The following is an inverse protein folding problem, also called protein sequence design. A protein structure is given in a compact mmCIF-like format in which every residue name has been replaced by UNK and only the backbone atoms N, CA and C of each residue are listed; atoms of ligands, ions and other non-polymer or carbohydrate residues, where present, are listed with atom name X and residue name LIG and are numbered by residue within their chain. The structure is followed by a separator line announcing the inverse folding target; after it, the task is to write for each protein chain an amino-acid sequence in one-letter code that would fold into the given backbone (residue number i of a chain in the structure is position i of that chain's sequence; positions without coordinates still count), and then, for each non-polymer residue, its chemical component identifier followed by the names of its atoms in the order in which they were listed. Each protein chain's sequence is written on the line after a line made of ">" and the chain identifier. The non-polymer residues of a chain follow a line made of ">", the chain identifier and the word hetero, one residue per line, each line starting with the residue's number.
data_IF_068565264968
#
_entry.id   IF_068565264968
#
_cell.length_a   1.000
_cell.length_b   1.000
_cell.length_c   1.000
_cell.angle_alpha   90.00
_cell.angle_beta   90.00
_cell.angle_gamma   90.00
#
_symmetry.space_group_name_H-M   'P 1'
#
loop_
_entity.id
_entity.type
_entity.pdbx_description
1 polymer ?
#
# COMPACT_ATOMS: atom_id res chain seq x y z
N UNK A 1 -25.96 -3.49 11.82
CA UNK A 1 -24.51 -4.18 11.77
C UNK A 1 -24.37 -5.31 12.99
N UNK A 2 -23.56 -6.17 12.38
CA UNK A 2 -23.48 -7.36 13.26
C UNK A 2 -22.79 -6.97 14.41
N UNK A 3 -22.96 -7.04 15.37
CA UNK A 3 -22.18 -6.69 16.42
C UNK A 3 -21.20 -7.60 16.85
N UNK A 4 -20.08 -6.85 17.09
CA UNK A 4 -18.70 -7.36 17.00
C UNK A 4 -18.80 -8.37 18.41
N UNK A 5 -18.21 -9.30 17.93
CA UNK A 5 -18.46 -10.49 19.25
C UNK A 5 -16.62 -10.85 20.22
N UNK A 6 -16.76 -10.45 21.17
CA UNK A 6 -15.53 -11.43 22.14
C UNK A 6 -14.94 -9.99 22.05
N UNK A 7 -14.00 -9.87 23.40
CA UNK A 7 -13.07 -9.28 24.45
C UNK A 7 -12.46 -8.29 23.56
N UNK A 8 -12.21 -7.06 23.58
CA UNK A 8 -11.38 -5.68 22.56
C UNK A 8 -11.82 -6.11 21.33
N UNK A 9 -13.15 -6.03 21.08
CA UNK A 9 -13.59 -6.42 19.08
C UNK A 9 -12.50 -5.66 17.89
N UNK A 10 -12.55 -4.17 18.83
CA UNK A 10 -11.53 -2.81 18.25
C UNK A 10 -10.30 -3.65 17.71
N UNK A 11 -9.66 -4.94 17.96
CA UNK A 11 -8.61 -5.38 16.87
C UNK A 11 -8.70 -5.84 15.81
N UNK A 12 -9.53 -5.65 15.33
CA UNK A 12 -10.47 -6.46 14.28
C UNK A 12 -11.06 -5.31 13.49
N UNK A 13 -10.58 -3.97 13.14
CA UNK A 13 -10.91 -3.16 12.51
C UNK A 13 -10.14 -3.20 11.75
N UNK A 14 -10.34 -2.68 10.34
CA UNK A 14 -8.99 -2.15 9.23
C UNK A 14 -7.79 -1.07 9.79
N UNK A 15 -8.78 -0.16 10.55
CA UNK A 15 -8.16 0.67 11.12
C UNK A 15 -7.07 0.35 12.33
N UNK A 16 -7.26 -0.69 12.99
CA UNK A 16 -6.42 -1.10 14.08
C UNK A 16 -5.49 -1.47 13.57
N UNK A 17 -5.64 -2.76 12.20
CA UNK A 17 -4.74 -3.54 11.57
C UNK A 17 -3.44 -2.81 10.81
N UNK A 18 -4.45 -1.66 10.36
CA UNK A 18 -3.23 -0.45 9.39
C UNK A 18 -2.51 0.59 10.36
N UNK A 19 -2.72 0.79 11.54
CA UNK A 19 -1.90 1.23 12.65
C UNK A 19 -0.59 1.05 13.24
N UNK A 20 -0.72 -0.74 12.37
CA UNK A 20 0.33 -1.12 13.28
C UNK A 20 1.83 -0.77 12.26
N UNK A 21 2.76 -0.13 13.27
CA UNK A 21 4.13 0.26 12.95
C UNK A 21 5.15 -0.96 11.90
N UNK A 22 4.76 -1.80 12.37
CA UNK A 22 6.34 -2.69 12.15
C UNK A 22 5.83 -2.84 10.47
N UNK A 23 6.63 -2.51 9.74
CA UNK A 23 6.97 -2.66 8.28
C UNK A 23 8.38 -3.41 8.47
N UNK A 24 8.74 -4.73 7.63
CA UNK A 24 9.67 -5.04 7.73
C UNK A 24 10.54 -4.89 6.62
N UNK A 25 11.61 -5.30 5.99
CA UNK A 25 12.38 -5.14 4.74
C UNK A 25 11.35 -6.04 3.86
N UNK A 26 11.83 -5.88 2.63
CA UNK A 26 10.92 -6.48 1.50
C UNK A 26 10.94 -7.67 1.81
N UNK A 27 11.31 -8.63 2.70
CA UNK A 27 10.82 -9.79 3.99
C UNK A 27 9.96 -8.84 5.04
N UNK A 28 9.00 -8.89 4.95
CA UNK A 28 7.63 -8.77 5.98
C UNK A 28 7.56 -7.29 6.44
N UNK A 29 6.37 -7.39 7.54
CA UNK A 29 5.57 -5.93 8.06
C UNK A 29 4.42 -6.79 9.02
N UNK A 30 5.01 -8.00 9.55
CA UNK A 30 4.58 -8.96 10.75
C UNK A 30 3.17 -9.83 10.28
N UNK A 31 2.18 -9.79 9.77
CA UNK A 31 0.84 -10.61 8.93
C UNK A 31 0.04 -9.76 8.07
N UNK A 32 -0.55 -8.78 8.33
CA UNK A 32 -1.38 -8.08 7.92
C UNK A 32 -0.81 -7.28 6.77
N UNK A 33 0.28 -6.71 7.32
CA UNK A 33 0.60 -5.74 6.48
C UNK A 33 1.88 -6.73 5.57
N UNK A 34 1.83 -7.67 6.09
CA UNK A 34 2.36 -9.19 4.71
C UNK A 34 1.71 -10.48 5.05
N UNK A 35 1.36 -10.63 3.96
CA UNK A 35 0.55 -12.01 3.62
C UNK A 35 1.54 -13.18 3.41
N UNK A 36 2.82 -12.87 2.65
CA UNK A 36 3.80 -13.49 2.82
C UNK A 36 4.92 -14.15 4.01
N UNK A 37 4.51 -14.07 4.88
CA UNK A 37 5.59 -14.52 6.35
C UNK A 37 4.45 -15.24 7.25
N UNK A 38 4.99 -16.11 7.44
CA UNK A 38 4.80 -17.17 8.61
C UNK A 38 5.19 -16.91 9.91
N UNK A 39 3.69 -17.22 10.62
CA UNK A 39 3.83 -16.71 12.07
C UNK A 39 3.31 -17.92 12.92
N UNK A 40 4.34 -18.51 13.68
CA UNK A 40 4.33 -19.56 14.35
C UNK A 40 4.18 -19.48 15.90
N UNK A 41 2.88 -20.09 16.73
CA UNK A 41 3.22 -19.54 18.04
C UNK A 41 3.37 -21.04 18.89
N UNK A 42 4.28 -21.09 20.01
CA UNK A 42 4.76 -22.25 20.75
C UNK A 42 4.61 -21.84 22.59
N UNK A 43 3.83 -22.84 22.93
CA UNK A 43 3.35 -22.51 24.57
C UNK A 43 3.96 -23.13 25.14
N UNK A 44 4.59 -23.15 26.40
CA UNK A 44 4.84 -23.96 27.32
C UNK A 44 6.34 -25.24 26.69
N UNK A 45 6.84 -24.65 25.41
CA UNK A 45 8.07 -25.79 25.28
C UNK A 45 9.34 -25.21 26.15
N UNK A 46 9.23 -23.30 26.55
CA UNK A 46 10.99 -23.15 26.96
C UNK A 46 10.25 -22.54 28.48
N UNK A 47 11.19 -23.04 29.47
CA UNK A 47 11.19 -21.66 30.84
C UNK A 47 10.62 -20.62 30.48
N UNK A 48 11.80 -19.59 29.82
CA UNK A 48 11.38 -18.54 29.47
C UNK A 48 10.92 -17.89 27.81
N UNK A 49 10.20 -16.68 27.66
CA UNK A 49 10.02 -16.22 26.06
C UNK A 49 10.82 -15.96 25.61
N UNK A 50 11.19 -16.72 24.00
CA UNK A 50 11.82 -16.18 22.82
C UNK A 50 10.91 -15.62 22.07
N UNK A 51 11.73 -15.09 20.88
CA UNK A 51 11.08 -14.84 19.60
C UNK A 51 12.10 -15.39 19.10
N UNK A 52 12.04 -16.16 17.80
CA UNK A 52 12.90 -16.48 16.78
C UNK A 52 12.42 -16.44 15.77
N UNK A 53 13.49 -15.66 14.82
CA UNK A 53 13.31 -15.19 13.33
C UNK A 53 13.64 -15.65 12.37
N UNK A 54 13.67 -16.65 11.22
CA UNK A 54 14.43 -17.01 9.84
C UNK A 54 14.36 -16.23 9.18
N UNK A 55 16.05 -16.02 8.56
CA UNK A 55 15.71 -15.15 7.26
C UNK A 55 15.75 -15.94 5.84
N UNK A 56 15.99 -15.19 5.22
CA UNK A 56 16.26 -16.37 3.65
C UNK A 56 17.74 -16.50 3.29
N UNK A 57 18.59 -16.15 3.92
CA UNK A 57 19.65 -16.02 3.54
C UNK A 57 20.22 -17.05 4.77
N UNK A 58 19.17 -18.22 6.08
CA UNK A 58 19.85 -19.07 6.87
C UNK A 58 20.18 -18.47 7.50
N UNK A 59 20.67 -17.60 7.95
CA UNK A 59 20.43 -16.86 9.34
C UNK A 59 19.33 -16.66 9.89
N UNK A 60 19.62 -16.53 11.75
CA UNK A 60 18.74 -17.26 12.41
C UNK A 60 18.78 -15.63 13.78
N UNK A 61 17.56 -15.15 14.00
CA UNK A 61 17.60 -14.35 15.10
C UNK A 61 17.29 -14.47 16.06
N UNK A 62 17.50 -14.53 17.51
CA UNK A 62 17.01 -14.63 18.48
C UNK A 62 17.07 -13.66 19.51
N UNK A 63 15.22 -13.69 20.00
CA UNK A 63 15.38 -12.26 20.30
C UNK A 63 14.39 -12.93 21.60
N UNK A 64 15.89 -12.42 23.19
CA UNK A 64 14.63 -12.87 23.96
C UNK A 64 14.01 -11.87 24.46
N UNK A 65 12.37 -12.16 25.17
CA UNK A 65 11.71 -11.03 25.64
C UNK A 65 10.93 -11.20 26.95
N UNK A 66 11.91 -12.29 27.90
CA UNK A 66 11.65 -12.35 29.23
C UNK A 66 11.93 -10.88 29.64
N UNK A 67 10.74 -10.67 30.97
CA UNK A 67 10.87 -9.47 31.99
C UNK A 67 10.98 -8.02 31.01
N UNK A 68 10.59 -7.70 29.74
CA UNK A 68 10.29 -6.97 28.64
C UNK A 68 8.72 -6.26 28.49
N UNK A 69 8.51 -5.04 28.44
CA UNK A 69 6.98 -4.72 28.32
C UNK A 69 6.40 -4.82 27.14
N UNK A 70 5.81 -4.82 26.88
CA UNK A 70 4.97 -4.62 25.37
C UNK A 70 5.36 -3.81 24.46
N UNK A 71 5.56 -2.58 24.68
CA UNK A 71 6.20 -1.31 24.51
C UNK A 71 8.04 -1.98 23.66
N UNK A 72 8.64 -2.37 24.77
CA UNK A 72 10.02 -2.82 24.69
C UNK A 72 10.24 -4.00 23.58
N UNK A 73 9.35 -5.01 23.37
CA UNK A 73 9.49 -6.18 23.03
C UNK A 73 9.49 -5.16 21.07
N UNK A 74 8.44 -4.41 20.94
CA UNK A 74 7.71 -4.02 19.83
C UNK A 74 8.94 -3.13 19.22
N UNK A 75 9.37 -2.19 20.24
CA UNK A 75 10.74 -1.04 19.36
C UNK A 75 11.89 -2.01 19.42
N UNK A 76 11.92 -2.71 20.15
CA UNK A 76 13.53 -3.74 19.80
C UNK A 76 12.96 -4.55 18.82
N UNK A 77 12.04 -5.14 18.14
CA UNK A 77 11.58 -6.05 17.18
C UNK A 77 11.36 -4.89 15.95
N UNK A 78 11.34 -3.77 15.94
CA UNK A 78 11.14 -2.47 15.19
C UNK A 78 12.43 -1.96 14.51
N UNK A 79 13.60 -1.96 15.71
CA UNK A 79 15.02 -1.70 15.29
C UNK A 79 15.61 -2.79 14.76
N UNK A 80 15.27 -4.22 14.64
CA UNK A 80 16.29 -5.10 14.40
C UNK A 80 15.73 -5.71 13.31
N UNK A 81 14.28 -5.67 12.60
CA UNK A 81 14.16 -6.53 11.30
C UNK A 81 13.09 -5.12 10.63
N UNK A 82 12.72 -3.97 10.82
CA UNK A 82 11.94 -2.80 10.07
C UNK A 82 12.83 -2.33 9.11
N UNK A 83 12.28 -1.79 8.54
CA UNK A 83 12.31 -0.91 7.34
C UNK A 83 12.89 0.35 7.78
N UNK A 84 13.37 1.34 7.69
CA UNK A 84 13.98 2.79 8.19
C UNK A 84 13.08 3.51 7.55
N UNK A 85 12.57 4.39 8.49
CA UNK A 85 11.25 5.40 8.05
C UNK A 85 11.59 5.95 6.91
N UNK A 86 13.13 6.24 6.70
CA UNK A 86 12.96 7.27 5.49
C UNK A 86 13.27 6.25 4.13
N UNK A 87 13.11 4.94 4.29
CA UNK A 87 13.21 4.24 3.04
C UNK A 87 11.52 3.83 2.81
N UNK A 88 10.56 4.07 3.66
CA UNK A 88 8.95 3.91 3.73
C UNK A 88 8.69 5.24 3.25
N UNK A 89 9.39 6.35 3.19
CA UNK A 89 8.84 7.59 2.84
C UNK A 89 9.05 7.70 1.17
N UNK A 90 10.12 7.21 1.21
CA UNK A 90 10.92 6.92 -0.41
C UNK A 90 9.73 6.23 -1.16
N UNK A 91 9.72 4.58 -0.67
CA UNK A 91 8.66 4.28 -1.68
C UNK A 91 7.50 4.33 -1.64
N UNK A 92 7.01 5.18 -0.68
CA UNK A 92 5.78 6.23 -0.43
C UNK A 92 5.35 7.06 -1.55
N UNK A 93 6.56 7.43 -1.79
CA UNK A 93 6.69 8.74 -3.03
C UNK A 93 6.73 8.33 -3.81
N UNK A 94 7.18 7.36 -4.59
CA UNK A 94 7.72 6.71 -5.75
C UNK A 94 6.08 6.06 -6.19
N UNK A 95 5.20 5.67 -5.16
CA UNK A 95 3.89 4.63 -5.80
C UNK A 95 2.91 6.19 -5.90
N UNK A 96 3.29 7.32 -6.14
CA UNK A 96 2.64 8.37 -6.30
C UNK A 96 2.33 8.53 -7.76
N UNK A 97 1.08 8.46 -8.01
CA UNK A 97 0.74 8.73 -9.52
C UNK A 97 1.46 10.03 -10.26
N UNK A 98 2.03 9.99 -11.08
CA UNK A 98 2.46 11.36 -11.70
C UNK A 98 1.13 12.14 -12.21
N UNK A 99 1.45 13.31 -11.37
CA UNK A 99 0.41 14.10 -11.56
C UNK A 99 -0.44 14.56 -13.39
N UNK A 100 0.67 14.18 -14.39
CA UNK A 100 0.73 15.20 -15.62
C UNK A 100 -0.34 13.54 -16.02
N UNK A 101 -0.25 12.62 -15.50
CA UNK A 101 -0.57 11.06 -16.15
C UNK A 101 -2.12 11.63 -16.54
N UNK A 102 -3.05 10.62 -17.55
CA UNK A 102 -3.86 11.15 -17.82
C UNK A 102 -4.94 9.90 -17.89
N UNK A 103 -6.16 9.58 -17.87
CA UNK A 103 -7.15 8.21 -18.15
C UNK A 103 -7.54 7.72 -16.90
N UNK A 104 -7.92 6.70 -17.04
CA UNK A 104 -8.51 6.30 -15.57
C UNK A 104 -7.89 5.77 -14.23
N UNK A 105 -8.28 6.54 -13.14
CA UNK A 105 -7.64 6.41 -11.98
C UNK A 105 -6.26 7.61 -11.51
N UNK A 106 -6.34 8.58 -12.58
CA UNK A 106 -5.85 9.66 -12.69
C UNK A 106 -6.34 10.97 -12.31
N UNK A 107 -5.99 11.91 -11.51
CA UNK A 107 -6.71 13.14 -11.36
C UNK A 107 -7.64 13.62 -12.61
N UNK A 108 -7.23 13.78 -14.24
CA UNK A 108 -7.90 13.68 -15.55
C UNK A 108 -7.78 12.89 -15.83
N UNK A 109 -9.07 12.60 -16.84
CA UNK A 109 -9.35 11.42 -18.01
C UNK A 109 -8.64 11.89 -19.19
N UNK A 110 -9.23 13.25 -19.57
CA UNK A 110 -8.59 13.52 -20.94
C UNK A 110 -8.09 14.98 -20.94
N UNK A 111 -7.19 15.37 -21.94
CA UNK A 111 -7.11 16.54 -21.89
C UNK A 111 -7.77 17.38 -22.23
N UNK A 112 -8.90 17.28 -23.10
CA UNK A 112 -10.03 18.24 -22.88
C UNK A 112 -10.49 18.90 -21.63
N UNK A 113 -10.55 18.65 -20.49
CA UNK A 113 -10.77 19.02 -19.59
C UNK A 113 -9.34 20.15 -18.67
N UNK A 114 -8.77 20.37 -19.05
CA UNK A 114 -8.21 21.71 -19.17
C UNK A 114 -8.07 23.11 -19.74
N UNK A 115 -9.06 23.83 -19.39
CA UNK A 115 -8.96 25.08 -19.57
C UNK A 115 -7.86 26.02 -21.15
N UNK A 116 -8.47 25.89 -21.93
CA UNK A 116 -7.38 26.32 -23.29
C UNK A 116 -7.19 25.41 -24.33
N UNK A 117 -7.31 24.10 -23.67
CA UNK A 117 -7.55 22.81 -25.25
C UNK A 117 -8.84 22.39 -25.63
N UNK A 118 -8.91 22.12 -26.76
CA UNK A 118 -10.05 21.96 -27.60
C UNK A 118 -11.11 20.90 -26.47
N UNK A 119 -12.24 21.48 -26.80
CA UNK A 119 -13.09 20.69 -25.85
C UNK A 119 -13.51 19.48 -26.64
N UNK A 120 -13.90 18.38 -25.75
CA UNK A 120 -14.34 17.13 -26.59
C UNK A 120 -15.87 17.53 -27.32
N UNK A 121 -15.62 16.57 -28.28
CA UNK A 121 -16.87 16.73 -29.98
C UNK A 121 -18.47 16.38 -29.10
N UNK A 122 -18.13 15.44 -28.48
CA UNK A 122 -19.53 14.93 -27.46
C UNK A 122 -20.11 16.09 -26.48
N UNK A 123 -19.32 17.04 -26.19
CA UNK A 123 -19.95 18.44 -25.34
C UNK A 123 -20.20 19.18 -26.30
N UNK A 124 -19.21 19.94 -26.83
CA UNK A 124 -18.79 21.04 -28.16
C UNK A 124 -18.54 20.49 -29.36
N UNK A 125 -19.79 20.46 -30.40
CA UNK A 125 -19.46 20.11 -31.87
C UNK A 125 -18.12 20.82 -32.21
N UNK A 126 -17.08 20.07 -32.96
CA UNK A 126 -15.92 20.92 -33.52
C UNK A 126 -16.38 21.39 -34.72
N UNK A 127 -15.70 22.72 -35.04
CA UNK A 127 -16.04 23.45 -36.73
C UNK A 127 -16.18 22.92 -37.54
N UNK A 128 -16.77 23.31 -38.48
CA UNK A 128 -16.82 21.87 -40.26
C UNK A 128 -15.44 21.46 -40.62
N UNK A 129 -14.55 22.71 -40.73
CA UNK A 129 -13.31 22.74 -41.31
C UNK A 129 -12.40 21.47 -40.45
N UNK A 130 -12.78 21.22 -39.27
CA UNK A 130 -12.09 20.38 -38.73
C UNK A 130 -12.45 18.66 -38.69
N UNK A 131 -13.55 18.45 -39.03
CA UNK A 131 -14.54 17.36 -38.80
C UNK A 131 -14.18 16.37 -40.81
N UNK A 132 -13.68 14.99 -40.38
CA UNK A 132 -13.80 14.58 -41.13
C UNK A 132 -14.37 14.35 -42.70
N UNK A 133 -16.15 14.40 -42.06
CA UNK A 133 -16.65 14.52 -43.24
C UNK A 133 -17.31 15.57 -44.00
N UNK A 134 -17.03 16.55 -43.77
CA UNK A 134 -16.67 17.97 -44.65
C UNK A 134 -15.49 18.13 -45.26
N UNK A 135 -14.44 17.76 -44.70
CA UNK A 135 -13.05 18.06 -45.48
C UNK A 135 -12.87 16.47 -46.48
N UNK A 136 -13.60 15.49 -46.59
CA UNK A 136 -13.57 15.07 -47.01
C UNK A 136 -14.59 13.68 -48.08
N UNK A 137 -16.06 14.70 -47.95
CA UNK A 137 -16.99 14.14 -48.40
C UNK A 137 -18.05 14.39 -49.60
N UNK A 138 -16.54 14.76 -50.16
CA UNK A 138 -16.88 15.09 -51.99
C UNK A 138 -15.71 13.80 -52.56
N UNK A 139 -15.22 13.36 -52.06
CA UNK A 139 -14.23 12.35 -52.86
C UNK A 139 -14.47 10.99 -52.97
N UNK A 140 -15.69 10.89 -53.41
CA UNK A 140 -15.88 9.76 -53.61
C UNK A 140 -16.28 9.74 -55.46
N UNK A 141 -15.48 9.92 -56.13
CA UNK A 141 -16.05 10.02 -57.41
C UNK A 141 -15.23 8.31 -58.02
#
# INVERSE_FOLDING_TARGET
>A
MPFMKGKAPIRRTLKYLESSRLVLKERVKLQYKNPQVQVATFKNLTPTPFVRIFLENGEDILVDVDSKSRSEIHDHLKTIICKSESTLQKEARELMINPANFGWGCDRQCICEIPGQVPCPGIIPLPNHMRGKYKFGEKFD
#
